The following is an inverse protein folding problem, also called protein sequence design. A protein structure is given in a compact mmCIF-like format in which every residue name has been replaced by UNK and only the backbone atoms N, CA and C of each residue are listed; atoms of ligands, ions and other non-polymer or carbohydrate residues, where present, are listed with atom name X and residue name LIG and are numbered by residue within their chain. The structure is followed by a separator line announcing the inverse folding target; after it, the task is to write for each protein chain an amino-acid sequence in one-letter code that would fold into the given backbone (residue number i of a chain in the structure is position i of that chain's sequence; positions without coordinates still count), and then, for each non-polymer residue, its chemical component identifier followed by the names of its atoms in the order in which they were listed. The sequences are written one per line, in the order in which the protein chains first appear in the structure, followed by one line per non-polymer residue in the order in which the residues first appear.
data_IF_287125934324
#
_entry.id   IF_287125934324
#
_cell.length_a   1.000
_cell.length_b   1.000
_cell.length_c   1.000
_cell.angle_alpha   90.00
_cell.angle_beta   90.00
_cell.angle_gamma   90.00
#
_symmetry.space_group_name_H-M   'P 1'
#
loop_
_entity.id
_entity.type
_entity.pdbx_description
1 polymer ?
#
# COMPACT_ATOMS: atom_id res chain seq x y z
N UNK A 1 -51.10 -10.98 -60.16
CA UNK A 1 -49.85 -10.04 -60.02
C UNK A 1 -50.15 -8.90 -59.03
N UNK A 2 -50.73 -8.03 -59.30
CA UNK A 2 -50.66 -7.42 -57.96
C UNK A 2 -50.78 -7.75 -56.38
N UNK A 3 -51.29 -8.18 -56.16
CA UNK A 3 -51.84 -9.15 -54.96
C UNK A 3 -50.10 -9.97 -53.98
N UNK A 4 -49.52 -9.90 -54.94
CA UNK A 4 -48.50 -10.87 -54.44
C UNK A 4 -47.16 -9.98 -53.99
N UNK A 5 -47.31 -8.56 -54.78
CA UNK A 5 -46.69 -7.45 -54.58
C UNK A 5 -46.77 -6.76 -53.15
N UNK A 6 -47.97 -6.54 -52.76
CA UNK A 6 -48.27 -6.12 -51.79
C UNK A 6 -48.04 -6.82 -50.16
N UNK A 7 -48.61 -8.05 -50.54
CA UNK A 7 -47.84 -8.81 -49.32
C UNK A 7 -46.19 -9.16 -49.16
N UNK A 8 -45.33 -8.84 -50.24
CA UNK A 8 -43.91 -8.72 -49.82
C UNK A 8 -43.56 -7.64 -49.55
N UNK A 9 -44.54 -6.62 -49.91
CA UNK A 9 -44.02 -4.90 -49.13
C UNK A 9 -44.24 -5.01 -47.45
N UNK A 10 -45.27 -5.70 -47.42
CA UNK A 10 -45.45 -5.63 -45.89
C UNK A 10 -44.71 -6.68 -44.92
N UNK A 11 -44.23 -8.16 -45.41
CA UNK A 11 -43.67 -8.54 -44.79
C UNK A 11 -42.18 -7.87 -44.47
N UNK A 12 -41.46 -6.95 -45.72
CA UNK A 12 -40.56 -6.52 -45.59
C UNK A 12 -40.48 -5.29 -44.46
N UNK A 13 -41.47 -4.75 -43.63
CA UNK A 13 -41.60 -3.65 -43.12
C UNK A 13 -41.74 -4.41 -41.53
N UNK A 14 -42.30 -5.45 -41.25
CA UNK A 14 -42.44 -6.15 -40.30
C UNK A 14 -41.00 -6.43 -39.86
N UNK A 15 -40.15 -7.12 -40.22
CA UNK A 15 -38.54 -7.15 -40.59
C UNK A 15 -37.56 -6.02 -39.83
N UNK A 16 -38.20 -5.02 -40.12
CA UNK A 16 -37.19 -3.41 -40.34
C UNK A 16 -37.76 -3.58 -38.63
N UNK A 17 -39.24 -3.69 -38.02
CA UNK A 17 -39.11 -3.18 -36.62
C UNK A 17 -39.15 -3.97 -35.44
N UNK A 18 -38.85 -4.93 -35.97
CA UNK A 18 -38.29 -6.31 -34.94
C UNK A 18 -37.09 -5.98 -34.34
N UNK A 19 -36.29 -5.49 -34.73
CA UNK A 19 -34.88 -5.46 -34.68
C UNK A 19 -34.13 -4.43 -33.81
N UNK A 20 -34.56 -3.17 -32.92
CA UNK A 20 -34.15 -2.31 -31.94
C UNK A 20 -34.83 -2.28 -31.06
N UNK A 21 -34.99 -3.02 -29.89
CA UNK A 21 -34.95 -3.18 -28.57
C UNK A 21 -33.86 -3.66 -28.58
N UNK A 22 -32.50 -3.18 -28.52
CA UNK A 22 -31.06 -3.08 -27.77
C UNK A 22 -31.50 -2.02 -27.11
N UNK A 23 -31.90 -2.53 -25.70
CA UNK A 23 -32.15 -1.80 -24.21
C UNK A 23 -30.25 -0.80 -24.32
N UNK A 24 -30.48 0.41 -24.21
CA UNK A 24 -29.37 0.98 -23.73
C UNK A 24 -28.18 -0.20 -23.14
N UNK A 25 -27.36 -0.60 -23.54
CA UNK A 25 -25.92 -1.04 -23.44
C UNK A 25 -25.06 -0.22 -21.82
N UNK A 26 -25.50 0.17 -20.59
CA UNK A 26 -24.85 0.76 -19.98
C UNK A 26 -23.66 0.40 -20.18
N UNK A 27 -23.10 1.40 -20.81
CA UNK A 27 -21.37 1.20 -20.94
C UNK A 27 -20.36 1.71 -19.59
N UNK A 28 -20.25 0.02 -19.18
CA UNK A 28 -19.51 -0.53 -17.64
C UNK A 28 -18.39 0.73 -17.55
N UNK A 29 -18.90 1.67 -16.62
CA UNK A 29 -18.09 2.60 -15.96
C UNK A 29 -16.36 1.85 -15.36
N UNK A 30 -15.59 2.36 -16.10
CA UNK A 30 -14.05 1.66 -16.14
C UNK A 30 -13.18 3.26 -15.45
N UNK A 31 -12.55 2.79 -13.85
CA UNK A 31 -11.49 3.49 -13.20
C UNK A 31 -10.04 3.08 -13.80
N UNK A 32 -9.09 4.02 -14.48
CA UNK A 32 -8.10 3.66 -15.18
C UNK A 32 -6.83 4.19 -14.23
N UNK A 33 -6.51 3.15 -14.00
CA UNK A 33 -5.33 4.07 -12.28
C UNK A 33 -4.19 3.21 -12.91
N UNK A 34 -2.84 4.29 -13.57
CA UNK A 34 -1.39 3.87 -14.07
C UNK A 34 -0.76 3.58 -12.42
N UNK A 35 -0.29 2.71 -12.03
CA UNK A 35 1.29 2.34 -10.94
C UNK A 35 2.18 2.30 -11.49
N UNK A 36 3.27 2.69 -10.77
CA UNK A 36 4.63 2.29 -11.44
C UNK A 36 5.41 0.66 -10.93
N UNK A 37 4.75 -0.18 -9.75
CA UNK A 37 4.87 -1.03 -9.28
C UNK A 37 3.98 -1.96 -9.87
N UNK A 38 4.43 -3.03 -10.39
CA UNK A 38 3.88 -4.67 -10.38
C UNK A 38 4.16 -5.33 -9.10
N UNK A 39 3.12 -5.52 -8.76
CA UNK A 39 2.75 -6.92 -7.74
C UNK A 39 3.31 -8.44 -7.79
N UNK A 40 4.45 -8.37 -7.15
CA UNK A 40 5.51 -9.06 -6.72
C UNK A 40 3.73 -10.82 -6.19
N UNK A 41 3.57 -10.50 -5.55
CA UNK A 41 2.09 -10.68 -4.64
C UNK A 41 0.50 -10.45 -4.64
N UNK A 42 -0.09 -11.06 -4.66
CA UNK A 42 -1.48 -10.48 -4.15
C UNK A 42 -2.21 -10.45 -2.71
N UNK A 43 -1.30 -11.83 -2.31
CA UNK A 43 -1.21 -12.63 -0.81
C UNK A 43 -1.19 -11.21 0.50
N UNK A 44 -2.16 -10.95 0.95
CA UNK A 44 -2.40 -9.51 1.97
C UNK A 44 -1.31 -10.05 2.68
N UNK A 45 -0.83 -10.98 3.40
CA UNK A 45 -0.12 -11.37 4.26
C UNK A 45 1.41 -10.89 3.91
N UNK A 46 1.70 -11.42 2.52
CA UNK A 46 2.87 -11.79 2.21
C UNK A 46 3.71 -10.12 1.14
N UNK A 47 2.62 -9.35 1.06
CA UNK A 47 2.73 -7.67 0.59
C UNK A 47 3.97 -6.99 0.97
N UNK A 48 5.07 -6.70 0.28
CA UNK A 48 6.12 -5.65 0.81
C UNK A 48 6.29 -4.04 0.45
N UNK A 49 5.16 -4.09 -0.38
CA UNK A 49 4.74 -2.74 -0.91
C UNK A 49 3.51 -2.08 -0.59
N UNK A 50 3.62 -0.39 -0.52
CA UNK A 50 1.96 0.25 -0.50
C UNK A 50 0.90 0.21 -1.79
N UNK A 51 2.03 0.53 -2.69
CA UNK A 51 1.27 -0.07 -3.53
C UNK A 51 0.37 -0.75 -4.33
N UNK A 52 1.14 -2.35 -3.34
CA UNK A 52 0.44 -3.02 -3.89
C UNK A 52 -0.70 -3.08 -2.72
N UNK A 53 -0.61 -3.06 -1.77
CA UNK A 53 -1.84 -2.80 -0.93
C UNK A 53 -2.49 -2.14 -0.87
N UNK A 54 -2.70 -1.13 -1.74
CA UNK A 54 -3.77 0.04 -1.91
C UNK A 54 -4.23 -0.90 -3.03
N UNK A 55 -3.91 -2.01 -4.23
CA UNK A 55 -5.01 -2.60 -4.92
C UNK A 55 -5.08 -3.68 -4.29
N UNK A 56 -4.85 -4.56 -3.62
CA UNK A 56 -5.44 -5.50 -2.71
C UNK A 56 -6.29 -5.14 -1.92
N UNK A 57 -6.55 -3.82 -0.97
CA UNK A 57 -7.90 -3.20 -0.57
C UNK A 57 -9.23 -3.12 -1.29
N UNK A 58 -9.15 -2.87 -2.85
CA UNK A 58 -10.57 -3.24 -3.44
C UNK A 58 -11.13 -4.42 -3.07
N UNK A 59 -10.98 -5.26 -2.83
CA UNK A 59 -11.03 -6.96 -3.04
C UNK A 59 -11.16 -7.45 -1.29
N UNK A 60 -9.82 -7.08 -0.71
CA UNK A 60 -9.89 -7.33 0.88
C UNK A 60 -10.02 -6.05 2.04
N UNK A 61 -10.82 -6.84 2.83
CA UNK A 61 -11.06 -6.07 3.96
C UNK A 61 -9.88 -6.44 5.05
N UNK A 62 -10.13 -5.02 6.44
CA UNK A 62 -9.16 -5.72 7.39
C UNK A 62 -10.63 -5.43 8.36
N UNK A 63 -10.11 -6.07 9.85
CA UNK A 63 -10.87 -6.03 11.37
C UNK A 63 -11.40 -4.35 11.57
N UNK A 64 -10.62 -3.42 11.33
CA UNK A 64 -10.40 -2.58 11.53
C UNK A 64 -9.48 -1.35 10.44
N UNK A 65 -9.88 0.22 10.67
CA UNK A 65 -9.17 0.69 9.38
C UNK A 65 -8.99 2.22 10.11
N UNK A 66 -8.29 2.99 9.50
CA UNK A 66 -7.59 4.25 9.35
C UNK A 66 -8.42 5.02 9.04
N UNK A 67 -9.44 5.69 9.62
CA UNK A 67 -9.87 6.98 8.70
C UNK A 67 -8.85 8.10 8.19
N UNK A 68 -9.59 9.43 7.90
CA UNK A 68 -8.65 10.70 7.31
C UNK A 68 -7.90 11.49 8.54
N UNK A 69 -8.12 11.27 9.91
CA UNK A 69 -7.32 11.38 10.97
C UNK A 69 -6.46 10.44 11.96
N UNK A 70 -6.10 9.39 11.20
CA UNK A 70 -5.30 8.23 11.26
C UNK A 70 -5.87 7.50 13.03
N UNK A 71 -7.38 7.66 12.88
CA UNK A 71 -7.78 6.95 14.40
C UNK A 71 -8.19 5.54 13.44
N UNK A 72 -8.21 4.98 14.51
CA UNK A 72 -8.86 3.09 14.81
C UNK A 72 -9.98 2.85 14.63
N UNK A 73 -10.90 2.70 13.68
CA UNK A 73 -12.19 2.43 13.49
C UNK A 73 -12.67 1.26 13.60
N UNK A 74 -13.72 0.75 13.59
CA UNK A 74 -14.49 -0.49 13.68
C UNK A 74 -15.12 -0.47 11.25
N UNK A 75 -14.79 -1.88 11.31
CA UNK A 75 -14.78 -2.36 9.82
C UNK A 75 -15.55 -3.56 9.83
N UNK A 76 -14.51 -4.62 9.79
CA UNK A 76 -15.22 -5.77 10.15
C UNK A 76 -15.60 -6.73 11.45
N UNK A 77 -14.65 -5.91 12.13
CA UNK A 77 -14.90 -5.84 13.53
C UNK A 77 -15.64 -4.33 13.95
N UNK A 78 -16.52 -4.76 14.47
CA UNK A 78 -17.53 -3.59 14.90
C UNK A 78 -17.27 -3.02 16.26
N UNK A 79 -16.65 -3.99 17.16
CA UNK A 79 -16.25 -3.60 18.55
C UNK A 79 -14.92 -4.87 19.17
N UNK A 80 -14.29 -4.42 19.81
CA UNK A 80 -13.21 -5.37 20.88
C UNK A 80 -13.21 -4.23 21.86
N UNK A 81 -12.72 -5.28 23.14
CA UNK A 81 -12.07 -5.34 24.47
C UNK A 81 -11.06 -5.36 24.50
N UNK A 82 -10.14 -5.28 25.69
CA UNK A 82 -8.78 -5.32 25.81
C UNK A 82 -8.86 -6.13 27.72
N UNK A 83 -7.86 -6.81 27.67
CA UNK A 83 -7.55 -7.53 29.34
C UNK A 83 -7.06 -6.25 29.89
N UNK A 84 -7.08 -6.20 31.11
CA UNK A 84 -6.80 -5.52 32.05
C UNK A 84 -4.74 -5.41 31.98
N UNK A 85 -4.26 -6.66 31.64
CA UNK A 85 -3.36 -6.83 31.42
C UNK A 85 -2.70 -6.89 29.80
N UNK A 86 -3.37 -6.36 28.74
CA UNK A 86 -3.09 -6.03 27.69
C UNK A 86 -2.57 -7.21 26.99
N UNK A 87 -3.02 -8.80 27.41
CA UNK A 87 -2.62 -9.35 26.70
C UNK A 87 -3.59 -10.65 26.07
N UNK A 88 -5.06 -9.95 26.32
CA UNK A 88 -6.14 -10.52 25.54
C UNK A 88 -7.29 -9.10 24.71
N UNK A 89 -7.16 -9.88 23.56
CA UNK A 89 -8.26 -8.99 22.64
C UNK A 89 -9.51 -9.89 22.45
N UNK A 90 -10.88 -9.22 22.90
CA UNK A 90 -12.03 -9.75 22.56
C UNK A 90 -12.92 -9.16 21.42
N UNK A 91 -12.99 -9.56 20.15
CA UNK A 91 -13.32 -8.87 18.99
C UNK A 91 -14.66 -9.33 18.89
N UNK A 92 -15.42 -8.59 18.33
CA UNK A 92 -17.07 -8.54 17.64
C UNK A 92 -17.02 -8.37 16.44
N UNK A 93 -17.36 -9.11 15.72
CA UNK A 93 -17.87 -9.19 14.42
C UNK A 93 -18.69 -8.95 13.75
N UNK A 94 -18.72 -8.45 12.61
CA UNK A 94 -19.89 -8.07 11.59
C UNK A 94 -20.57 -9.14 11.30
N UNK A 95 -21.97 -9.16 11.85
CA UNK A 95 -22.86 -9.82 11.37
C UNK A 95 -23.29 -10.19 9.48
N UNK A 96 -23.46 -11.15 9.22
CA UNK A 96 -24.44 -11.10 7.50
C UNK A 96 -23.26 -10.51 6.44
N UNK A 97 -22.21 -10.43 6.65
CA UNK A 97 -21.50 -10.41 5.60
C UNK A 97 -20.74 -11.47 4.97
N UNK A 98 -20.46 -11.83 3.75
CA UNK A 98 -20.24 -12.73 2.78
C UNK A 98 -18.75 -12.27 2.08
N UNK A 99 -18.01 -13.21 1.47
CA UNK A 99 -16.88 -13.45 1.10
C UNK A 99 -17.46 -13.48 -0.84
N UNK A 100 -16.35 -13.00 -1.56
CA UNK A 100 -16.80 -13.02 -2.86
C UNK A 100 -17.19 -14.40 -3.65
N UNK A 101 -16.77 -15.53 -3.13
CA UNK A 101 -17.12 -16.92 -3.46
C UNK A 101 -18.64 -17.15 -2.56
N UNK A 102 -19.08 -16.63 -1.54
CA UNK A 102 -20.47 -16.76 -1.25
C UNK A 102 -20.48 -17.59 0.44
N UNK A 103 -19.02 -17.94 0.24
CA UNK A 103 -18.75 -17.97 1.76
C UNK A 103 -19.00 -17.23 3.06
N UNK A 104 -19.57 -18.08 4.17
CA UNK A 104 -19.97 -17.07 5.58
C UNK A 104 -18.41 -15.95 5.79
N UNK A 105 -18.46 -14.64 6.49
CA UNK A 105 -17.63 -14.11 7.07
C UNK A 105 -17.49 -14.46 8.63
N UNK A 106 -17.24 -15.37 9.25
CA UNK A 106 -17.09 -15.64 10.45
C UNK A 106 -16.19 -15.91 11.81
N UNK A 107 -15.67 -15.67 12.71
CA UNK A 107 -15.01 -16.76 13.73
C UNK A 107 -14.05 -17.58 13.29
N UNK A 108 -14.51 -18.38 12.64
CA UNK A 108 -13.59 -19.37 12.17
C UNK A 108 -12.43 -18.67 10.85
N UNK A 109 -12.99 -18.01 9.88
CA UNK A 109 -12.23 -17.27 8.78
C UNK A 109 -11.56 -16.27 9.82
N UNK A 110 -11.81 -15.44 10.24
CA UNK A 110 -10.52 -14.47 11.39
C UNK A 110 -9.33 -15.48 11.52
N UNK A 111 -9.85 -16.40 12.31
CA UNK A 111 -8.92 -17.22 12.64
C UNK A 111 -7.88 -17.51 12.26
N UNK A 112 -8.35 -18.35 10.94
CA UNK A 112 -7.74 -18.86 9.87
C UNK A 112 -6.66 -17.95 9.47
N UNK A 113 -7.42 -16.64 9.39
CA UNK A 113 -6.16 -15.83 8.70
C UNK A 113 -5.27 -15.46 9.20
N UNK A 114 -5.35 -14.85 10.58
CA UNK A 114 -4.71 -14.56 12.26
C UNK A 114 -3.79 -16.07 12.26
N UNK A 115 -3.74 -16.88 12.23
CA UNK A 115 -3.35 -17.84 12.45
C UNK A 115 -2.10 -17.80 11.30
N UNK A 116 -2.21 -17.14 10.25
CA UNK A 116 -1.05 -17.04 9.05
C UNK A 116 -0.29 -16.24 9.33
N UNK A 117 -0.85 -15.22 10.40
CA UNK A 117 0.52 -14.58 10.55
C UNK A 117 1.40 -14.97 11.25
N UNK A 118 1.14 -16.16 12.30
CA UNK A 118 1.67 -16.15 13.41
C UNK A 118 2.68 -17.62 13.11
N UNK A 119 2.12 -17.77 11.27
CA UNK A 119 3.14 -19.54 11.03
C UNK A 119 3.98 -19.30 10.72
N UNK A 120 5.41 -19.40 11.39
CA UNK A 120 6.53 -19.64 10.38
C UNK A 120 6.40 -20.24 9.26
N UNK A 121 5.80 -20.81 8.97
CA UNK A 121 5.86 -21.80 7.56
C UNK A 121 5.13 -20.55 6.54
N UNK A 122 4.88 -20.18 7.27
CA UNK A 122 3.87 -18.63 6.05
C UNK A 122 5.18 -17.24 6.02
N UNK A 123 5.32 -16.74 4.64
CA UNK A 123 6.27 -15.76 4.52
C UNK A 123 5.52 -14.33 4.82
N UNK A 124 5.86 -13.59 6.29
CA UNK A 124 5.08 -12.60 6.83
C UNK A 124 6.78 -11.58 6.85
N UNK A 125 6.60 -10.91 5.87
CA UNK A 125 7.60 -9.79 5.52
C UNK A 125 7.25 -8.70 7.35
N UNK A 126 6.27 -8.58 7.02
CA UNK A 126 5.84 -7.59 8.16
C UNK A 126 5.14 -7.85 9.73
N UNK A 127 5.53 -8.69 10.20
CA UNK A 127 5.35 -9.30 11.38
C UNK A 127 4.82 -9.38 13.03
N UNK A 128 6.22 -8.56 12.66
CA UNK A 128 6.72 -7.54 14.36
C UNK A 128 5.31 -7.19 15.43
N UNK A 129 4.28 -6.29 14.14
CA UNK A 129 3.21 -5.82 14.75
C UNK A 129 2.60 -6.91 15.66
N UNK A 130 2.23 -7.61 14.90
CA UNK A 130 1.36 -9.14 15.14
C UNK A 130 1.91 -9.96 16.20
N UNK A 131 2.39 -10.03 17.51
CA UNK A 131 2.55 -10.73 18.68
C UNK A 131 1.27 -11.98 19.04
N UNK A 132 0.99 -12.27 18.40
CA UNK A 132 -0.01 -13.48 18.25
C UNK A 132 0.11 -14.89 19.08
N UNK A 133 -0.46 -15.17 19.99
CA UNK A 133 0.06 -16.40 20.83
C UNK A 133 -1.01 -17.33 19.84
N UNK A 134 -2.37 -17.11 20.13
CA UNK A 134 -3.28 -18.03 20.21
C UNK A 134 -4.41 -17.42 19.52
N UNK A 135 -5.42 -17.37 18.43
CA UNK A 135 -6.45 -17.44 18.31
C UNK A 135 -7.54 -17.86 18.69
N UNK A 136 -8.47 -17.66 18.95
CA UNK A 136 -9.88 -18.66 19.29
C UNK A 136 -11.31 -18.30 18.45
N UNK A 137 -11.74 -18.97 17.98
CA UNK A 137 -13.37 -18.83 17.79
C UNK A 137 -14.49 -19.17 18.58
N UNK A 138 -14.60 -17.83 19.35
CA UNK A 138 -15.73 -18.42 20.90
C UNK A 138 -16.72 -19.01 20.19
N UNK A 139 -17.56 -17.86 19.34
CA UNK A 139 -18.57 -18.40 18.50
C UNK A 139 -18.58 -17.82 17.33
N UNK A 140 -19.85 -18.06 16.32
CA UNK A 140 -19.49 -17.45 15.14
C UNK A 140 -19.13 -15.66 14.86
N UNK A 141 -19.33 -14.94 15.86
CA UNK A 141 -19.32 -13.61 15.31
C UNK A 141 -18.28 -13.53 16.95
N UNK A 142 -17.55 -13.96 17.24
CA UNK A 142 -16.45 -13.72 18.28
C UNK A 142 -15.34 -14.21 18.30
N UNK A 143 -14.41 -13.53 18.33
CA UNK A 143 -12.94 -13.71 18.19
C UNK A 143 -12.36 -13.37 19.25
N UNK A 144 -11.34 -14.18 19.84
CA UNK A 144 -10.55 -14.16 21.13
C UNK A 144 -8.94 -14.14 20.54
N UNK A 145 -8.06 -12.84 20.88
CA UNK A 145 -6.57 -13.51 20.72
C UNK A 145 -6.16 -13.01 21.52
N UNK A 146 -5.37 -13.85 22.22
CA UNK A 146 -4.17 -13.90 22.86
C UNK A 146 -2.47 -13.51 22.49
N UNK A 147 -1.78 -12.22 23.06
CA UNK A 147 -0.77 -12.29 22.52
C UNK A 147 0.32 -12.60 23.51
N UNK A 148 1.39 -12.65 22.67
CA UNK A 148 3.00 -13.10 23.22
C UNK A 148 3.17 -12.47 24.26
N UNK A 149 3.11 -11.07 24.23
CA UNK A 149 3.33 -9.98 24.98
C UNK A 149 2.09 -8.51 24.91
N UNK A 150 2.23 -7.78 25.68
CA UNK A 150 1.03 -6.47 25.51
C UNK A 150 1.42 -5.97 24.50
N UNK A 151 0.79 -5.25 23.70
CA UNK A 151 1.02 -4.28 22.29
C UNK A 151 -0.46 -3.31 22.51
N UNK A 152 0.07 -2.20 22.87
CA UNK A 152 -0.73 -1.16 22.43
C UNK A 152 -1.32 -1.03 21.15
N UNK A 153 -0.28 -1.19 20.16
CA UNK A 153 -0.50 -0.72 18.51
C UNK A 153 -1.35 -2.29 18.32
N UNK A 154 -1.50 -2.85 18.70
CA UNK A 154 -2.00 -4.45 18.05
C UNK A 154 -3.46 -4.07 17.07
N UNK A 155 -4.34 -3.15 17.65
CA UNK A 155 -5.82 -2.83 17.14
C UNK A 155 -5.26 -2.15 15.90
N UNK A 156 -4.68 -1.35 16.09
CA UNK A 156 -3.94 -0.67 14.31
C UNK A 156 -3.52 -0.96 14.08
N UNK A 157 -2.84 -1.90 14.20
CA UNK A 157 -1.81 -2.99 13.30
C UNK A 157 -3.04 -3.92 12.39
N UNK A 158 -4.15 -4.09 13.09
CA UNK A 158 -5.31 -4.91 12.32
C UNK A 158 -6.44 -3.90 11.22
N UNK A 159 -4.86 -2.65 11.27
CA UNK A 159 -5.63 -1.82 9.91
C UNK A 159 -5.15 -1.87 8.65
N UNK A 160 -4.01 -2.87 8.66
CA UNK A 160 -3.02 -2.90 7.75
C UNK A 160 -3.66 -4.18 6.75
N UNK A 161 -3.12 -3.94 5.56
CA UNK A 161 -3.77 -4.67 4.74
C UNK A 161 -2.89 -6.05 4.89
N UNK A 162 -1.68 -6.30 5.59
CA UNK A 162 -1.00 -7.57 6.27
C UNK A 162 -2.01 -8.07 7.02
N UNK A 163 -2.79 -7.83 7.68
CA UNK A 163 -4.17 -8.50 8.23
C UNK A 163 -5.22 -8.67 7.79
N UNK A 164 -5.47 -8.77 6.03
CA UNK A 164 -6.57 -8.69 5.63
C UNK A 164 -6.86 -9.79 5.69
N UNK A 165 -8.50 -10.06 5.67
CA UNK A 165 -9.08 -11.20 5.42
C UNK A 165 -9.49 -11.77 4.12
N UNK A 166 -9.25 -12.71 4.17
CA UNK A 166 -9.65 -13.82 2.81
C UNK A 166 -9.85 -14.72 2.90
N UNK A 167 -11.18 -15.34 2.40
CA UNK A 167 -11.88 -16.69 2.05
C UNK A 167 -10.82 -17.60 2.46
N UNK A 168 -11.01 -18.54 3.07
CA UNK A 168 -10.32 -19.96 3.22
C UNK A 168 -10.78 -20.84 2.38
N UNK A 169 -11.73 -20.83 1.87
CA UNK A 169 -12.56 -21.72 1.51
C UNK A 169 -12.12 -21.79 -0.44
N UNK A 170 -11.53 -20.34 -0.52
CA UNK A 170 -10.82 -19.47 -1.81
C UNK A 170 -9.00 -20.05 -1.57
N UNK A 171 -8.64 -19.78 -0.24
CA UNK A 171 -7.44 -20.91 -0.65
C UNK A 171 -6.72 -21.88 -0.82
N UNK A 172 -7.91 -22.79 -0.68
CA UNK A 172 -8.21 -24.21 -0.28
C UNK A 172 -8.00 -24.87 -1.58
N UNK A 173 -8.43 -24.14 -2.85
CA UNK A 173 -9.06 -24.03 -4.01
C UNK A 173 -7.97 -23.84 -4.88
N UNK A 174 -7.36 -23.11 -4.47
CA UNK A 174 -6.10 -22.71 -5.40
C UNK A 174 -4.51 -23.49 -5.19
N UNK A 175 -4.91 -24.74 -4.38
CA UNK A 175 -3.75 -25.91 -4.58
C UNK A 175 -2.61 -25.62 -3.55
N UNK A 176 -2.43 -24.24 -2.76
CA UNK A 176 -1.25 -24.16 -2.45
C UNK A 176 -1.83 -23.97 -0.62
N UNK A 177 -2.36 -24.62 -0.37
CA UNK A 177 -3.27 -24.24 1.24
C UNK A 177 -3.37 -22.94 1.36
N UNK A 178 -3.02 -22.36 2.71
CA UNK A 178 -2.55 -20.88 3.01
C UNK A 178 -1.56 -20.48 2.97
N UNK A 179 -0.47 -21.12 2.49
CA UNK A 179 1.17 -20.41 1.82
C UNK A 179 1.53 -19.49 1.13
N UNK A 180 0.37 -19.64 0.21
CA UNK A 180 0.55 -18.56 -0.80
C UNK A 180 -0.47 -18.57 -1.65
N UNK A 181 -1.31 -17.52 -1.65
CA UNK A 181 -2.46 -16.75 -2.27
C UNK A 181 -2.70 -16.64 -3.61
N UNK A 182 -3.28 -17.12 -4.77
CA UNK A 182 -2.41 -16.29 -5.82
C UNK A 182 -3.29 -15.51 -6.46
N UNK A 183 -4.33 -15.12 -6.12
CA UNK A 183 -5.67 -14.06 -5.97
C UNK A 183 -6.56 -14.15 -4.63
N UNK A 184 -7.08 -12.71 -4.26
CA UNK A 184 -7.40 -12.43 -3.40
C UNK A 184 -9.10 -13.05 -3.15
N UNK A 185 -9.50 -14.25 -1.73
CA UNK A 185 -11.32 -13.40 -2.33
C UNK A 185 -11.71 -13.15 -1.02
N UNK A 186 -12.05 -11.35 -1.09
CA UNK A 186 -11.92 -11.01 0.25
C UNK A 186 -13.86 -10.76 0.65
N UNK A 187 -13.85 -9.66 1.26
CA UNK A 187 -15.43 -9.30 1.62
C UNK A 187 -15.66 -8.12 0.62
N UNK A 188 -14.45 -6.91 0.23
CA UNK A 188 -14.56 -5.86 0.17
C UNK A 188 -15.32 -5.51 -0.98
N UNK A 189 -15.02 -4.60 -1.52
CA UNK A 189 -16.07 -3.40 -2.71
C UNK A 189 -16.04 -4.13 -4.06
N UNK A 190 -15.11 -4.76 -4.50
CA UNK A 190 -14.22 -5.34 -5.79
C UNK A 190 -14.50 -6.40 -5.62
N UNK A 191 -14.44 -7.44 -6.52
CA UNK A 191 -13.57 -8.78 -6.97
C UNK A 191 -12.83 -9.28 -7.54
N UNK A 192 -11.66 -9.16 -7.59
CA UNK A 192 -10.86 -9.31 -8.38
C UNK A 192 -11.29 -10.28 -9.58
N UNK A 193 -11.08 -9.65 -10.39
CA UNK A 193 -11.48 -10.79 -11.98
C UNK A 193 -9.91 -11.15 -13.17
N UNK A 194 -8.80 -10.26 -13.41
CA UNK A 194 -7.40 -11.05 -13.80
C UNK A 194 -6.44 -10.02 -13.43
N UNK A 195 -5.37 -10.83 -14.10
CA UNK A 195 -3.91 -10.22 -13.63
C UNK A 195 -3.10 -10.72 -14.90
N UNK A 196 -3.25 -9.90 -15.78
CA UNK A 196 -2.26 -10.11 -17.02
C UNK A 196 -0.46 -9.46 -16.40
N UNK A 197 0.26 -10.89 -16.48
CA UNK A 197 1.32 -10.70 -15.77
C UNK A 197 2.25 -9.43 -16.49
N UNK A 198 2.63 -8.40 -15.93
CA UNK A 198 3.53 -7.10 -16.13
C UNK A 198 2.61 -6.29 -16.65
N UNK A 199 1.40 -6.51 -17.12
CA UNK A 199 0.58 -5.69 -17.59
C UNK A 199 -0.18 -5.12 -16.68
N UNK A 200 -1.35 -5.41 -16.33
CA UNK A 200 -2.68 -5.02 -15.74
C UNK A 200 -3.11 -5.75 -14.54
N UNK A 201 -3.80 -5.09 -13.63
CA UNK A 201 -4.68 -5.49 -12.64
C UNK A 201 -6.33 -5.25 -13.06
N UNK A 202 -7.03 -6.37 -13.11
CA UNK A 202 -8.52 -5.77 -13.22
C UNK A 202 -9.20 -6.42 -11.66
N UNK A 203 -10.49 -5.36 -11.50
CA UNK A 203 -11.28 -6.14 -10.39
C UNK A 203 -12.49 -5.16 -10.94
N UNK A 204 -13.75 -5.84 -10.03
CA UNK A 204 -14.83 -5.60 -10.66
C UNK A 204 -15.80 -5.12 -9.42
N UNK A 205 -16.71 -4.36 -9.92
CA UNK A 205 -17.84 -4.17 -8.54
C UNK A 205 -18.23 -5.48 -8.17
N UNK A 206 -18.58 -5.44 -6.92
CA UNK A 206 -19.54 -6.68 -6.27
C UNK A 206 -20.73 -6.12 -6.13
N UNK A 207 -21.43 -6.58 -6.13
CA UNK A 207 -23.30 -5.97 -6.45
C UNK A 207 -23.68 -6.45 -4.85
N UNK A 208 -23.11 -7.30 -4.25
CA UNK A 208 -23.81 -8.31 -3.09
C UNK A 208 -22.46 -7.67 -1.18
N UNK A 209 -21.84 -6.40 -2.28
CA UNK A 209 -20.79 -5.57 -1.16
C UNK A 209 -22.07 -5.10 0.11
N UNK A 210 -21.57 -5.62 1.38
CA UNK A 210 -22.14 -4.97 2.59
C UNK A 210 -22.54 -3.93 2.88
N UNK A 211 -20.93 -2.69 2.24
CA UNK A 211 -21.10 -1.71 2.37
C UNK A 211 -21.68 -0.53 1.55
N UNK A 212 -20.99 0.72 1.73
CA UNK A 212 -21.40 1.56 0.30
C UNK A 212 -20.89 1.26 -0.80
N UNK A 213 -21.54 1.28 -1.87
CA UNK A 213 -21.43 0.26 -3.39
C UNK A 213 -20.63 1.91 -3.93
N UNK A 214 -19.15 0.94 -4.77
CA UNK A 214 -18.47 1.92 -5.66
C UNK A 214 -19.09 2.37 -6.88
N UNK A 215 -19.11 3.90 -6.72
CA UNK A 215 -19.23 4.58 -8.43
C UNK A 215 -18.97 4.03 -9.95
N UNK A 216 -17.53 3.55 -9.67
CA UNK A 216 -17.44 2.81 -11.19
C UNK A 216 -17.22 1.10 -10.89
N UNK A 217 -17.86 0.71 -12.37
CA UNK A 217 -17.77 -0.43 -12.06
C UNK A 217 -16.72 -1.71 -12.57
N UNK A 218 -16.29 -1.19 -12.90
CA UNK A 218 -14.40 -1.78 -13.03
C UNK A 218 -13.19 -0.79 -12.89
N UNK A 219 -12.22 -1.51 -12.32
CA UNK A 219 -11.44 -0.56 -11.54
C UNK A 219 -10.25 -1.44 -12.78
N UNK A 220 -9.01 -0.72 -13.19
CA UNK A 220 -8.35 -0.74 -14.03
C UNK A 220 -6.83 -0.58 -13.82
N UNK A 221 -6.14 -1.75 -13.17
CA UNK A 221 -4.66 -1.20 -12.41
C UNK A 221 -3.76 -1.29 -13.70
N UNK A 222 -3.19 -0.13 -14.44
CA UNK A 222 -2.23 -0.57 -15.59
C UNK A 222 -0.66 -0.38 -14.74
N UNK A 223 0.24 -1.28 -15.39
CA UNK A 223 1.88 -0.52 -14.65
C UNK A 223 2.57 -0.47 -15.66
N UNK A 224 2.95 0.63 -15.56
CA UNK A 224 3.77 1.37 -16.17
C UNK A 224 4.92 1.97 -15.32
N UNK A 225 5.97 1.70 -15.03
CA UNK A 225 7.00 2.07 -14.29
C UNK A 225 7.33 3.12 -14.52
N UNK A 226 7.90 3.77 -15.25
CA UNK A 226 8.15 5.06 -16.15
C UNK A 226 6.44 6.59 -15.85
N UNK A 227 7.18 7.19 -14.47
CA UNK A 227 6.90 8.40 -14.14
C UNK A 227 6.15 9.68 -15.40
N UNK A 228 7.26 9.58 -16.21
CA UNK A 228 6.48 10.47 -17.22
C UNK A 228 6.14 10.11 -18.31
N UNK A 229 6.12 8.77 -18.37
CA UNK A 229 4.72 7.89 -19.00
C UNK A 229 3.49 8.23 -18.53
N UNK A 230 3.26 7.76 -17.10
CA UNK A 230 1.85 8.17 -16.47
C UNK A 230 1.75 9.51 -16.51
N UNK A 231 2.30 9.97 -16.73
CA UNK A 231 1.94 11.51 -16.87
C UNK A 231 1.16 11.70 -18.11
N UNK A 232 2.33 11.37 -18.71
CA UNK A 232 1.69 11.35 -20.70
C UNK A 232 0.29 10.93 -20.75
N UNK A 233 -0.29 9.38 -20.12
CA UNK A 233 -1.50 9.05 -20.24
C UNK A 233 -2.37 9.57 -19.58
N UNK A 234 -1.95 10.37 -18.42
CA UNK A 234 -2.84 10.85 -17.65
C UNK A 234 -3.36 12.40 -18.55
N UNK A 235 -2.50 12.72 -19.14
CA UNK A 235 -2.86 14.32 -20.29
C UNK A 235 -3.58 13.86 -21.17
N UNK A 236 -2.88 12.40 -22.21
CA UNK A 236 -3.69 11.84 -23.25
C UNK A 236 -4.83 11.29 -22.84
N UNK A 237 -5.94 11.86 -21.46
CA UNK A 237 -6.99 11.01 -21.20
C UNK A 237 -7.12 9.49 -21.30
N UNK A 238 -6.07 9.03 -21.47
CA UNK A 238 -6.08 7.37 -21.37
C UNK A 238 -5.61 6.55 -19.99
N UNK A 239 -5.90 7.28 -19.06
CA UNK A 239 -5.89 7.08 -17.47
C UNK A 239 -6.45 7.94 -17.22
N UNK A 240 -7.43 7.58 -15.52
CA UNK A 240 -7.91 8.79 -15.27
C UNK A 240 -7.32 9.17 -13.73
N UNK A 241 -6.40 8.07 -13.19
CA UNK A 241 -5.14 8.74 -11.91
C UNK A 241 -4.08 7.98 -12.15
N UNK A 242 -2.90 8.69 -11.73
CA UNK A 242 -1.76 8.19 -11.89
C UNK A 242 -1.25 8.47 -10.29
N UNK A 243 -0.05 7.62 -10.05
CA UNK A 243 0.20 7.71 -8.69
C UNK A 243 1.48 7.71 -8.64
N UNK A 244 2.45 8.40 -8.04
CA UNK A 244 3.47 9.24 -7.88
C UNK A 244 3.93 9.89 -9.12
N UNK A 245 3.41 10.93 -9.83
CA UNK A 245 3.96 11.50 -10.69
C UNK A 245 5.78 12.02 -10.42
N UNK A 246 6.28 12.80 -11.97
CA UNK A 246 7.09 13.63 -11.58
C UNK A 246 7.28 14.71 -10.87
N UNK A 247 7.94 14.58 -9.69
CA UNK A 247 7.33 15.72 -8.49
C UNK A 247 8.06 17.14 -9.33
N UNK A 248 8.93 16.87 -9.91
CA UNK A 248 9.30 18.21 -10.39
C UNK A 248 8.09 18.95 -11.25
N UNK A 249 7.23 18.12 -12.13
CA UNK A 249 6.13 18.47 -13.07
C UNK A 249 4.83 18.75 -11.82
N UNK A 250 5.05 18.93 -10.91
CA UNK A 250 3.44 18.89 -10.17
C UNK A 250 3.21 20.48 -9.59
N UNK A 251 4.07 21.89 -10.06
CA UNK A 251 3.34 23.04 -10.30
C UNK A 251 2.78 23.11 -11.73
N UNK A 252 3.36 22.41 -12.90
CA UNK A 252 2.39 22.16 -14.04
C UNK A 252 1.45 21.68 -13.93
N UNK A 253 1.47 20.67 -13.92
CA UNK A 253 0.10 19.34 -13.29
C UNK A 253 -0.60 20.81 -12.50
N UNK A 254 -0.53 21.29 -11.37
CA UNK A 254 -1.35 22.14 -10.69
C UNK A 254 -1.99 23.26 -11.17
N UNK A 255 -1.23 23.74 -12.22
CA UNK A 255 -1.71 24.77 -13.06
C UNK A 255 -2.76 24.47 -14.43
N UNK A 256 -2.92 23.03 -14.50
CA UNK A 256 -3.96 22.11 -15.43
C UNK A 256 -5.13 22.19 -15.28
N UNK A 257 -6.15 22.90 -15.65
CA UNK A 257 -7.56 22.73 -15.11
C UNK A 257 -8.31 21.35 -15.68
N UNK A 258 -7.41 20.84 -16.46
CA UNK A 258 -8.40 19.17 -16.93
C UNK A 258 -7.54 18.17 -15.72
N UNK A 259 -6.71 18.72 -14.47
CA UNK A 259 -5.99 17.85 -13.72
C UNK A 259 -6.49 18.23 -12.00
N UNK A 260 -6.35 17.32 -11.45
CA UNK A 260 -6.61 17.41 -9.99
C UNK A 260 -5.15 16.86 -8.94
N UNK A 261 -4.16 17.46 -8.61
CA UNK A 261 -3.31 17.20 -7.87
C UNK A 261 -3.60 17.26 -6.54
N UNK A 262 -3.66 15.85 -5.90
CA UNK A 262 -3.74 15.78 -4.53
C UNK A 262 -2.54 15.29 -3.77
N UNK A 263 -2.23 15.98 -2.78
CA UNK A 263 -0.93 15.88 -1.92
C UNK A 263 -1.87 15.04 -0.59
N UNK A 264 -1.17 14.76 -0.25
CA UNK A 264 -1.30 14.35 1.22
C UNK A 264 0.30 13.89 2.27
N UNK A 265 -0.31 14.22 3.49
CA UNK A 265 0.80 13.93 4.76
C UNK A 265 1.03 12.31 4.45
N UNK A 266 2.41 11.92 4.54
CA UNK A 266 2.99 10.25 4.22
C UNK A 266 3.14 9.63 5.37
N UNK A 267 2.74 8.87 5.93
CA UNK A 267 3.55 7.63 6.89
C UNK A 267 4.70 7.23 6.76
N UNK A 268 5.07 7.61 5.49
CA UNK A 268 6.52 7.24 4.69
C UNK A 268 7.81 7.55 5.36
N UNK A 269 8.20 6.88 5.63
CA UNK A 269 10.13 8.04 6.08
C UNK A 269 11.07 7.38 4.87
N UNK A 270 12.04 8.47 4.49
CA UNK A 270 13.38 7.78 3.71
C UNK A 270 14.30 7.99 4.58
N UNK A 271 15.00 6.87 4.79
CA UNK A 271 16.65 6.80 5.62
C UNK A 271 17.49 6.14 5.40
N UNK A 272 18.57 6.54 6.15
CA UNK A 272 19.83 5.81 5.67
C UNK A 272 20.27 5.11 6.97
N UNK A 273 20.22 3.49 6.31
CA UNK A 273 20.39 2.54 7.83
C UNK A 273 21.75 2.19 8.08
N UNK A 274 22.48 2.52 9.37
CA UNK A 274 23.95 2.24 9.95
C UNK A 274 24.43 0.34 9.56
N UNK A 275 25.00 -0.46 9.66
CA UNK A 275 25.14 -1.46 10.16
C UNK A 275 26.08 -1.28 11.47
N UNK A 276 25.28 -1.24 12.32
CA UNK A 276 25.73 -0.77 13.75
C UNK A 276 26.86 -2.32 14.35
N UNK A 277 26.77 -3.22 14.01
CA UNK A 277 28.00 -4.45 14.06
C UNK A 277 29.36 -4.40 13.28
N UNK A 278 29.00 -3.27 12.55
CA UNK A 278 30.62 -3.07 12.08
C UNK A 278 31.54 -1.89 12.07
N UNK A 279 32.80 -1.83 12.36
CA UNK A 279 33.50 -0.49 11.66
C UNK A 279 33.12 0.08 10.84
N UNK A 280 32.86 1.60 10.51
CA UNK A 280 33.01 2.45 11.47
C UNK A 280 31.83 2.98 12.25
N UNK A 281 30.73 2.49 12.05
CA UNK A 281 29.33 2.50 12.23
C UNK A 281 28.85 1.61 13.40
N UNK A 282 29.66 0.92 14.52
CA UNK A 282 29.41 0.61 15.43
C UNK A 282 29.65 1.58 16.78
N UNK A 283 30.47 2.65 16.35
CA UNK A 283 30.61 3.89 17.33
C UNK A 283 29.10 5.21 16.95
N UNK A 284 28.42 5.24 17.84
CA UNK A 284 27.65 6.23 17.86
C UNK A 284 27.89 7.79 17.60
N UNK A 285 29.47 7.87 17.75
CA UNK A 285 29.90 9.72 17.25
C UNK A 285 29.71 9.56 15.72
N UNK A 286 29.98 8.33 14.66
CA UNK A 286 30.44 8.04 13.95
C UNK A 286 28.55 8.40 12.99
N UNK A 287 27.61 8.00 13.68
CA UNK A 287 26.71 7.76 13.35
C UNK A 287 26.08 9.53 13.24
N UNK A 288 26.12 10.07 14.45
CA UNK A 288 26.13 11.18 15.02
C UNK A 288 26.65 12.78 13.95
N UNK A 289 27.86 12.27 13.41
CA UNK A 289 28.46 12.97 12.79
C UNK A 289 27.76 13.27 11.19
N UNK A 290 27.59 11.69 10.49
CA UNK A 290 26.72 11.20 9.39
C UNK A 290 25.50 11.92 9.50
N UNK A 291 24.47 12.15 10.01
CA UNK A 291 23.43 12.90 10.25
C UNK A 291 23.94 15.11 10.39
N UNK A 292 24.77 14.97 11.14
CA UNK A 292 25.26 16.82 10.70
C UNK A 292 25.46 17.11 9.81
N UNK A 293 26.04 15.81 8.58
CA UNK A 293 27.17 16.27 7.26
C UNK A 293 26.30 16.64 6.50
N UNK A 294 24.45 15.91 6.23
CA UNK A 294 23.61 16.21 5.45
C UNK A 294 22.68 17.46 5.66
N UNK A 295 22.81 18.29 4.28
CA UNK A 295 21.80 19.15 4.43
C UNK A 295 20.71 18.66 4.04
N UNK A 296 19.44 18.59 5.08
CA UNK A 296 18.18 17.66 4.43
C UNK A 296 17.54 18.83 4.48
N UNK A 297 17.57 19.99 4.45
CA UNK A 297 17.26 21.24 3.88
C UNK A 297 17.03 21.11 2.44
N UNK A 298 18.68 21.29 2.21
CA UNK A 298 18.65 21.65 0.51
C UNK A 298 18.24 20.59 0.20
N UNK A 299 18.25 19.26 0.37
CA UNK A 299 17.57 18.02 -0.42
C UNK A 299 16.39 18.21 -0.70
N UNK A 300 15.55 18.51 0.62
CA UNK A 300 13.98 18.45 0.28
C UNK A 300 13.80 19.99 -0.95
N UNK A 301 14.41 20.63 -0.78
CA UNK A 301 14.70 21.57 -1.96
C UNK A 301 14.24 21.54 -3.09
N UNK A 302 15.79 21.06 -3.32
CA UNK A 302 16.51 21.19 -4.81
C UNK A 302 16.17 19.89 -5.48
N UNK A 303 16.27 18.28 -4.68
CA UNK A 303 16.28 17.08 -5.25
C UNK A 303 14.27 16.79 -5.30
N UNK A 304 13.80 17.38 -4.25
CA UNK A 304 12.39 16.69 -3.94
C UNK A 304 11.63 17.79 -3.99
N UNK A 305 12.14 19.23 -4.27
CA UNK A 305 11.16 20.06 -4.85
C UNK A 305 9.93 20.23 -3.97
N UNK A 306 10.70 20.71 -2.46
CA UNK A 306 9.83 20.96 -1.80
C UNK A 306 8.56 19.58 -1.34
N UNK A 307 8.38 18.72 -1.73
CA UNK A 307 7.67 17.28 -1.80
C UNK A 307 7.97 16.54 -0.45
N UNK A 308 8.98 16.60 0.38
CA UNK A 308 8.80 16.42 1.78
C UNK A 308 8.82 17.05 3.00
N UNK A 309 8.67 16.34 3.60
CA UNK A 309 8.82 17.06 5.06
C UNK A 309 10.03 16.77 6.20
N UNK A 310 11.11 17.54 6.92
CA UNK A 310 12.31 17.21 7.69
C UNK A 310 11.44 16.25 8.65
N UNK A 311 12.14 15.23 8.99
CA UNK A 311 11.72 14.07 9.84
C UNK A 311 12.90 14.44 10.95
N UNK A 312 12.12 14.47 12.19
CA UNK A 312 12.76 14.66 13.24
C UNK A 312 12.95 13.49 14.55
N UNK A 313 11.87 12.24 14.41
CA UNK A 313 12.00 11.45 14.77
C UNK A 313 11.88 9.63 13.46
N UNK A 314 12.19 8.72 14.03
CA UNK A 314 12.48 7.20 13.43
C UNK A 314 10.61 7.55 12.29
N UNK A 315 9.58 7.56 13.84
CA UNK A 315 8.13 7.23 12.98
C UNK A 315 7.68 9.33 12.76
N UNK A 316 6.99 9.27 11.00
CA UNK A 316 6.29 10.13 11.20
C UNK A 316 5.18 10.74 11.97
N UNK A 317 4.69 12.19 11.98
CA UNK A 317 4.12 12.78 12.80
C UNK A 317 2.67 12.56 13.03
N UNK A 318 1.74 11.92 11.75
CA UNK A 318 0.63 10.72 11.51
C UNK A 318 0.78 9.52 11.92
N UNK A 319 2.07 9.33 12.33
CA UNK A 319 1.24 7.82 13.01
C UNK A 319 1.58 7.98 14.66
N UNK A 320 0.86 6.93 15.05
CA UNK A 320 0.10 6.51 16.06
C UNK A 320 2.10 6.48 16.96
N UNK A 321 2.00 7.14 18.38
CA UNK A 321 3.41 6.84 19.16
C UNK A 321 4.56 7.59 18.24
N UNK A 322 4.04 9.00 17.56
CA UNK A 322 5.38 9.76 17.31
C UNK A 322 5.45 10.65 18.20
N UNK A 323 6.31 10.96 18.71
CA UNK A 323 7.46 11.63 19.62
C UNK A 323 8.58 12.65 19.33
N UNK A 324 8.49 13.46 19.23
CA UNK A 324 9.48 14.76 18.57
C UNK A 324 10.45 14.72 19.42
N UNK A 325 11.04 14.45 18.61
CA UNK A 325 12.85 14.54 19.13
C UNK A 325 13.78 15.55 18.64
N UNK A 326 13.57 16.20 17.24
CA UNK A 326 14.11 17.32 17.01
C UNK A 326 15.35 16.91 16.07
N UNK A 327 15.44 17.85 14.94
CA UNK A 327 16.65 16.94 13.77
C UNK A 327 17.74 17.56 13.95
N UNK A 328 18.76 16.77 13.99
CA UNK A 328 20.19 17.11 13.67
C UNK A 328 20.10 18.06 12.24
N UNK A 329 21.03 19.31 13.17
CA UNK A 329 21.43 20.68 12.16
C UNK A 329 22.46 20.23 11.59
N UNK A 330 22.13 21.16 10.15
CA UNK A 330 23.63 20.67 8.92
C UNK A 330 24.62 21.29 9.77
N UNK A 331 25.60 20.61 9.84
CA UNK A 331 26.81 21.21 10.78
C UNK A 331 28.13 20.56 11.09
N UNK A 332 29.18 20.43 8.75
CA UNK A 332 29.76 20.13 8.62
C UNK A 332 31.44 19.97 9.36
N UNK A 333 31.22 21.07 10.02
CA UNK A 333 32.53 21.16 11.14
C UNK A 333 32.69 20.42 12.13
N UNK A 334 31.07 20.49 13.04
CA UNK A 334 30.51 19.35 14.41
C UNK A 334 30.83 17.93 13.91
N UNK A 335 30.43 17.27 12.62
CA UNK A 335 30.26 16.05 11.81
C UNK A 335 31.95 15.95 11.86
N UNK A 336 32.95 16.87 11.25
CA UNK A 336 34.59 16.56 11.39
C UNK A 336 35.24 15.89 12.63
N UNK A 337 34.78 17.14 13.67
CA UNK A 337 35.00 16.77 15.32
C UNK A 337 34.58 15.79 15.63
N UNK A 338 32.84 14.88 15.52
CA UNK A 338 33.20 13.76 16.03
C UNK A 338 33.58 12.28 15.43
N UNK A 339 33.94 12.65 14.17
CA UNK A 339 35.08 11.38 13.14
C UNK A 339 35.80 11.98 13.86
N UNK A 340 36.84 12.96 13.96
CA UNK A 340 38.36 12.75 14.67
C UNK A 340 38.08 12.39 16.18
N UNK A 341 37.19 12.85 16.97
CA UNK A 341 37.01 11.90 18.05
C UNK A 341 36.86 10.21 18.13
N UNK A 342 36.04 9.98 17.02
CA UNK A 342 36.14 8.38 17.15
C UNK A 342 37.16 8.17 16.15
N UNK A 343 38.25 8.46 16.06
CA UNK A 343 39.44 7.84 15.52
C UNK A 343 39.03 7.59 13.87
N UNK A 344 38.61 7.88 13.13
CA UNK A 344 38.07 7.98 11.46
C UNK A 344 38.79 9.20 10.86
N UNK A 345 39.82 8.27 9.94
CA UNK A 345 40.78 9.03 9.11
C UNK A 345 40.13 9.52 8.04
N UNK A 346 40.33 10.58 7.26
CA UNK A 346 39.59 11.40 6.24
C UNK A 346 39.99 9.97 4.73
N UNK A 347 39.05 10.14 4.03
CA UNK A 347 39.35 9.29 3.53
C UNK A 347 38.88 7.83 3.16
N UNK A 348 38.43 7.70 4.75
CA UNK A 348 38.06 5.97 5.18
C UNK A 348 36.80 5.49 3.97
N UNK A 349 37.17 4.69 3.12
CA UNK A 349 36.23 3.81 2.25
C UNK A 349 34.66 2.80 3.26
N UNK A 350 33.42 3.94 2.79
CA UNK A 350 32.16 2.69 3.35
C UNK A 350 31.51 2.36 2.12
N UNK A 351 31.09 1.98 2.07
CA UNK A 351 29.61 1.13 0.70
C UNK A 351 28.44 1.93 1.68
N UNK A 352 28.04 2.76 0.23
CA UNK A 352 26.68 2.55 0.22
C UNK A 352 25.85 1.98 -0.37
N UNK A 353 24.98 1.81 -0.32
CA UNK A 353 23.67 0.77 -1.25
C UNK A 353 22.45 1.53 -1.02
N UNK A 354 21.95 1.76 -2.29
CA UNK A 354 20.49 2.35 -2.25
C UNK A 354 19.85 1.86 -3.75
N UNK A 355 18.31 1.92 -3.51
CA UNK A 355 17.42 1.50 -4.47
C UNK A 355 17.40 2.12 -5.38
N UNK A 356 17.08 1.92 -6.57
CA UNK A 356 16.53 2.66 -8.30
C UNK A 356 15.07 2.75 -8.88
N UNK A 357 14.45 3.71 -8.41
CA UNK A 357 13.05 3.89 -8.95
C UNK A 357 11.84 3.36 -7.80
N UNK A 358 12.33 2.79 -6.90
CA UNK A 358 11.71 2.60 -5.48
C UNK A 358 10.67 3.03 -5.33
N UNK A 359 11.68 4.46 -4.52
CA UNK A 359 10.91 5.53 -4.02
C UNK A 359 11.17 6.74 -4.75
N UNK A 360 10.44 7.88 -4.24
CA UNK A 360 10.48 9.30 -5.17
C UNK A 360 11.67 9.80 -5.37
N UNK A 361 12.94 9.79 -6.12
CA UNK A 361 13.82 10.54 -6.48
C UNK A 361 14.79 9.99 -5.75
N UNK A 362 14.59 8.50 -5.13
CA UNK A 362 15.39 7.41 -4.56
C UNK A 362 17.12 7.56 -4.73
N UNK A 363 17.74 7.63 -5.99
CA UNK A 363 18.93 7.62 -6.57
C UNK A 363 19.09 8.42 -6.69
N UNK A 364 18.60 9.99 -6.52
CA UNK A 364 18.99 11.76 -6.65
C UNK A 364 19.04 11.87 -5.52
N UNK A 365 18.68 11.87 -4.31
CA UNK A 365 18.64 11.86 -3.08
C UNK A 365 19.67 11.05 -2.01
N UNK A 366 20.03 9.79 -2.87
CA UNK A 366 21.01 9.00 -2.45
C UNK A 366 22.78 9.63 -3.05
N UNK A 367 22.30 9.96 -4.00
CA UNK A 367 23.54 10.89 -4.83
C UNK A 367 23.92 11.97 -3.97
N UNK A 368 23.16 13.04 -3.58
CA UNK A 368 23.13 14.18 -2.81
C UNK A 368 23.70 13.81 -1.44
N UNK A 369 23.30 12.63 -0.41
CA UNK A 369 23.61 12.56 0.30
C UNK A 369 24.85 11.73 0.17
N UNK A 370 25.08 11.40 -0.71
CA UNK A 370 26.72 10.88 -1.29
C UNK A 370 27.21 11.91 -0.76
N UNK A 371 27.05 12.77 -1.58
CA UNK A 371 27.88 14.30 -2.18
C UNK A 371 28.03 14.91 -1.08
N UNK A 372 27.33 15.31 0.60
CA UNK A 372 27.80 16.00 1.08
C UNK A 372 28.41 15.22 2.39
N UNK A 373 28.31 13.62 2.53
CA UNK A 373 29.45 12.74 2.99
C UNK A 373 30.91 12.55 2.78
N UNK A 374 30.93 13.15 0.98
CA UNK A 374 32.42 12.69 0.60
C UNK A 374 33.37 13.18 0.67
N UNK A 375 33.26 14.59 1.56
CA UNK A 375 34.58 15.23 2.36
C UNK A 375 34.94 14.39 3.64
N UNK A 376 33.90 13.34 4.06
CA UNK A 376 34.02 12.83 4.92
C UNK A 376 34.51 11.47 4.84
N UNK A 377 33.70 10.70 3.89
CA UNK A 377 34.15 9.34 4.06
C UNK A 377 34.06 9.21 2.42
N UNK A 378 34.70 8.41 1.66
CA UNK A 378 34.84 8.09 0.34
C UNK A 378 34.06 6.98 0.31
N UNK A 379 32.43 7.35 0.02
CA UNK A 379 31.23 6.48 -0.26
C UNK A 379 31.63 5.62 -1.78
N UNK A 380 31.58 4.51 -1.56
CA UNK A 380 31.07 3.51 -2.94
C UNK A 380 29.79 3.24 -3.54
N UNK A 381 29.04 3.80 -4.65
CA UNK A 381 27.98 2.96 -4.89
C UNK A 381 28.31 1.35 -5.48
N UNK A 382 26.96 0.76 -4.86
CA UNK A 382 27.20 -0.62 -5.68
C UNK A 382 26.03 -0.81 -6.49
#
# INVERSE_FOLDING_TARGET
RHLIRRLALWALTLLIFGGLWAGPATAQSTFRIAVGVYPDTLDPVQMTTTTVANMVDYVVETLTFLDQEGKTRPMLAESWTVSPDGLQYTLKLRKGVAFHDGTPFDAKAVKWNLDRLKDPGVRVPIRAPFPIKEVDAVDASTVKVTLTRPSSPFVNALTWTTAGIISPASADKQGNEYKNIVYPVGTGPYVFKERKKGESITVTKYDKYWGKKPHYDTALFRIVPEAATRESLLLAGQVDLIVLPPIADLPALGRNAAVKVLLAPSDRTIFMAFNTTKPPFNDPRVRQALNYAVDKSAIINSVLFGAADLMDAPTAPSLFGYCKQGAYEFNPAKAKQLLAAAGVKPGTKVSFIHPTGRYTQDKEVAQAVAGFEADLVSLQEF
#
